data_IF_491874158127
#
_entry.id   IF_491874158127
#
_cell.length_a   1.000
_cell.length_b   1.000
_cell.length_c   1.000
_cell.angle_alpha   90.00
_cell.angle_beta   90.00
_cell.angle_gamma   90.00
#
_symmetry.space_group_name_H-M   'P 1'
#
loop_
_entity.id
_entity.type
_entity.pdbx_description
1 polymer ?
#
# COMPACT_ATOMS: atom_id res chain seq x y z
N UNK A 1 -7.06 9.62 5.59
CA UNK A 1 -6.26 10.50 6.67
C UNK A 1 -5.24 10.09 7.49
N UNK A 2 -4.49 8.63 7.47
CA UNK A 2 -3.17 8.42 7.75
C UNK A 2 -2.32 8.90 6.51
N UNK A 3 -2.85 8.97 5.68
CA UNK A 3 -1.58 9.17 4.18
C UNK A 3 -1.79 10.58 4.13
N UNK A 4 -2.58 11.39 4.86
CA UNK A 4 -2.26 12.99 4.22
C UNK A 4 -3.06 13.33 3.30
N UNK A 5 -3.76 12.40 3.01
CA UNK A 5 -4.87 13.24 1.60
C UNK A 5 -6.85 13.50 1.96
N UNK A 6 -6.60 13.37 3.38
CA UNK A 6 -7.98 13.67 3.92
C UNK A 6 -7.63 14.20 5.17
N UNK A 7 -7.57 15.49 5.88
CA UNK A 7 -8.04 15.95 7.05
C UNK A 7 -8.80 15.50 8.18
N UNK A 8 -8.70 15.12 9.43
CA UNK A 8 -9.37 13.86 10.00
C UNK A 8 -10.66 15.34 10.75
N UNK A 9 -11.76 14.55 11.26
CA UNK A 9 -12.76 15.61 11.24
C UNK A 9 -12.54 16.05 12.95
N UNK A 10 -11.76 15.11 13.98
CA UNK A 10 -11.40 16.02 15.14
C UNK A 10 -10.03 14.46 15.47
N UNK A 11 -9.75 14.79 16.26
CA UNK A 11 -8.35 13.85 17.16
C UNK A 11 -7.05 14.48 16.43
N UNK A 12 -5.66 13.74 16.69
CA UNK A 12 -4.70 14.37 16.10
C UNK A 12 -3.85 12.66 16.20
N UNK A 13 -3.12 13.20 15.17
CA UNK A 13 -2.04 12.52 14.29
C UNK A 13 -0.55 12.13 14.46
N UNK A 14 -0.32 11.20 15.19
CA UNK A 14 1.22 11.71 15.27
C UNK A 14 2.04 10.30 14.75
N UNK A 15 3.30 10.74 14.11
CA UNK A 15 4.33 10.24 13.10
C UNK A 15 5.63 10.46 14.13
N UNK A 16 5.98 8.80 14.76
CA UNK A 16 7.20 9.40 15.33
C UNK A 16 7.57 10.45 16.66
N UNK A 17 6.18 10.32 17.20
CA UNK A 17 6.36 11.49 18.29
C UNK A 17 6.09 13.01 17.65
N UNK A 18 6.01 13.51 16.74
CA UNK A 18 5.94 14.43 15.91
C UNK A 18 4.32 14.72 15.13
N UNK A 19 3.55 15.82 15.58
CA UNK A 19 2.38 15.65 15.12
C UNK A 19 2.46 16.02 13.14
N UNK A 20 1.80 14.82 13.09
CA UNK A 20 1.22 15.24 11.27
C UNK A 20 1.22 17.03 10.82
N UNK A 21 0.63 17.20 11.18
CA UNK A 21 0.37 18.66 11.19
C UNK A 21 1.43 19.71 11.47
N UNK A 22 2.42 19.71 11.65
CA UNK A 22 3.45 19.86 11.67
C UNK A 22 4.46 20.01 10.68
N UNK A 23 4.14 18.38 10.15
CA UNK A 23 5.61 18.03 8.93
C UNK A 23 4.79 18.61 7.41
N UNK A 24 5.82 18.53 6.70
CA UNK A 24 5.39 19.02 5.02
C UNK A 24 5.25 17.60 4.68
N UNK A 25 3.47 17.85 4.02
CA UNK A 25 2.70 16.58 3.37
C UNK A 25 3.96 16.11 2.58
N UNK A 26 5.12 16.57 2.02
CA UNK A 26 5.55 16.12 0.98
C UNK A 26 6.55 15.20 1.95
N UNK A 27 7.80 15.92 3.23
CA UNK A 27 8.43 15.15 3.74
C UNK A 27 7.43 14.06 4.58
N UNK A 28 6.25 14.44 4.63
CA UNK A 28 5.53 13.06 5.31
C UNK A 28 5.47 12.29 4.37
N UNK A 29 4.76 12.33 3.65
CA UNK A 29 4.81 11.11 2.28
C UNK A 29 5.62 10.71 1.23
N UNK A 30 6.88 10.66 1.79
CA UNK A 30 8.37 9.76 1.53
C UNK A 30 8.63 9.11 2.34
N UNK A 31 7.96 9.13 3.54
CA UNK A 31 7.98 8.22 5.08
C UNK A 31 6.74 7.09 4.94
N UNK A 32 5.34 7.69 4.36
CA UNK A 32 4.36 6.71 4.42
C UNK A 32 3.71 6.71 3.31
N UNK A 33 3.75 5.71 2.59
CA UNK A 33 3.45 5.32 1.70
C UNK A 33 2.04 4.55 1.07
N UNK A 34 0.75 4.90 0.40
CA UNK A 34 -0.47 4.28 0.41
C UNK A 34 -0.66 3.72 -0.89
N UNK A 35 -1.05 2.84 -0.83
CA UNK A 35 -1.58 1.40 -1.90
C UNK A 35 -3.22 1.33 -1.71
N UNK A 36 -3.55 1.76 -3.04
CA UNK A 36 -4.67 2.60 -3.10
C UNK A 36 -5.61 0.69 -3.45
N UNK A 37 -6.54 0.63 -3.33
CA UNK A 37 -7.91 -0.55 -3.61
C UNK A 37 -7.65 -0.55 -4.84
N UNK A 38 -7.86 0.37 -5.81
CA UNK A 38 -8.14 0.29 -7.57
C UNK A 38 -6.64 1.20 -7.67
N UNK A 39 -5.15 0.42 -8.70
CA UNK A 39 -4.61 1.07 -8.20
C UNK A 39 -4.47 2.23 -9.46
N UNK A 40 -4.04 3.08 -9.27
CA UNK A 40 -3.61 4.82 -10.19
C UNK A 40 -2.23 4.70 -10.66
N UNK A 41 -2.42 4.14 -11.75
CA UNK A 41 -1.14 3.94 -12.82
C UNK A 41 -1.34 5.76 -13.73
N UNK A 42 0.52 6.30 -13.98
CA UNK A 42 0.76 7.16 -14.28
C UNK A 42 1.24 6.77 -15.84
N UNK A 43 1.48 7.53 -16.29
CA UNK A 43 1.88 7.21 -18.16
C UNK A 43 1.59 6.46 -18.89
N UNK A 44 2.18 5.84 -19.96
CA UNK A 44 1.95 5.32 -20.99
C UNK A 44 2.49 4.07 -20.30
N UNK A 45 3.73 3.49 -19.54
CA UNK A 45 4.32 2.28 -19.54
C UNK A 45 4.85 1.84 -18.21
N UNK A 46 4.98 0.70 -17.36
CA UNK A 46 5.70 -0.06 -16.36
C UNK A 46 6.45 0.83 -15.98
N UNK A 47 7.44 1.45 -16.94
CA UNK A 47 8.98 2.09 -16.59
C UNK A 47 8.29 3.77 -16.32
N UNK A 48 7.55 3.98 -16.69
CA UNK A 48 7.38 5.49 -16.05
C UNK A 48 6.54 5.52 -15.06
N UNK A 49 5.67 4.47 -14.37
CA UNK A 49 5.24 4.55 -13.19
C UNK A 49 6.64 4.26 -12.38
N UNK A 50 7.27 2.98 -12.50
CA UNK A 50 8.53 2.99 -11.38
C UNK A 50 9.79 3.94 -11.61
N UNK A 51 10.12 4.65 -12.46
CA UNK A 51 10.69 5.90 -12.83
C UNK A 51 10.12 7.20 -11.53
N UNK A 52 8.62 6.76 -11.62
CA UNK A 52 8.13 8.13 -10.84
C UNK A 52 8.88 8.84 -10.02
N UNK A 53 8.77 7.81 -9.00
CA UNK A 53 9.40 8.10 -7.50
C UNK A 53 10.98 8.57 -7.30
N UNK A 54 11.77 8.39 -7.89
CA UNK A 54 13.16 8.92 -8.52
C UNK A 54 12.71 10.44 -9.65
N UNK A 55 11.80 10.59 -10.29
CA UNK A 55 11.74 11.92 -10.83
C UNK A 55 11.06 12.91 -9.83
N UNK A 56 10.22 12.61 -8.42
CA UNK A 56 10.03 13.34 -7.85
C UNK A 56 11.47 13.54 -6.47
N UNK A 57 12.46 12.97 -6.27
CA UNK A 57 13.24 12.90 -5.64
C UNK A 57 14.46 12.99 -6.44
N UNK A 58 14.35 13.96 -7.36
CA UNK A 58 15.49 14.42 -8.40
C UNK A 58 16.79 13.23 -9.00
N UNK A 59 16.29 12.00 -8.47
CA UNK A 59 17.67 10.89 -8.83
C UNK A 59 17.40 9.90 -10.12
N UNK A 60 18.49 9.57 -10.32
CA UNK A 60 18.48 8.57 -11.52
C UNK A 60 17.74 7.64 -11.63
N UNK A 61 16.48 6.84 -12.61
CA UNK A 61 15.65 5.90 -12.35
C UNK A 61 17.29 4.59 -12.21
N UNK A 62 16.74 3.63 -11.17
CA UNK A 62 17.46 2.31 -11.42
C UNK A 62 16.96 0.69 -12.36
N UNK A 63 17.01 0.77 -13.43
CA UNK A 63 16.27 0.23 -13.94
C UNK A 63 16.71 -1.46 -13.90
N UNK A 64 17.40 -2.27 -13.00
CA UNK A 64 17.82 -3.12 -12.35
C UNK A 64 17.36 -3.24 -11.71
N UNK A 65 16.93 -2.24 -10.37
CA UNK A 65 16.20 -2.46 -9.49
C UNK A 65 14.93 -2.88 -9.73
N UNK A 66 14.34 -1.86 -10.70
CA UNK A 66 12.96 -2.38 -11.33
C UNK A 66 12.98 -3.76 -11.75
N UNK A 67 13.68 -3.99 -12.34
CA UNK A 67 13.66 -5.29 -13.06
C UNK A 67 13.57 -6.82 -11.96
N UNK A 68 14.50 -5.94 -11.15
CA UNK A 68 14.61 -7.27 -10.21
C UNK A 68 13.11 -7.04 -9.28
N UNK A 69 12.83 -6.10 -8.99
CA UNK A 69 11.54 -6.18 -8.26
C UNK A 69 10.15 -6.61 -9.03
N UNK A 70 10.17 -6.69 -10.10
CA UNK A 70 9.15 -6.93 -11.17
C UNK A 70 9.16 -8.52 -10.72
N UNK A 71 10.54 -9.11 -11.24
CA UNK A 71 10.64 -10.33 -10.88
C UNK A 71 10.22 -11.28 -9.74
N UNK A 72 10.72 -10.37 -8.52
CA UNK A 72 10.15 -11.16 -6.90
C UNK A 72 8.76 -10.48 -6.82
N UNK A 73 8.20 -10.03 -7.42
CA UNK A 73 6.42 -10.08 -7.39
C UNK A 73 6.05 -10.98 -8.33
N UNK A 74 6.70 -12.10 -8.92
CA UNK A 74 6.15 -13.01 -9.98
C UNK A 74 5.83 -11.83 -11.38
N UNK A 75 6.09 -10.99 -11.98
CA UNK A 75 6.05 -10.06 -12.98
C UNK A 75 7.34 -10.60 -14.13
N UNK A 76 7.50 -10.71 -15.40
CA UNK A 76 7.98 -10.72 -16.22
C UNK A 76 9.30 -9.41 -16.19
N UNK A 77 10.44 -8.98 -15.66
CA UNK A 77 11.29 -8.18 -16.21
C UNK A 77 11.07 -7.55 -17.44
N UNK A 78 10.91 -8.23 -18.61
CA UNK A 78 10.35 -7.53 -19.80
C UNK A 78 9.13 -6.75 -20.12
N UNK A 79 8.26 -6.69 -18.52
CA UNK A 79 7.39 -6.25 -18.39
C UNK A 79 7.61 -4.53 -18.25
N UNK A 80 8.40 -4.17 -18.30
CA UNK A 80 9.02 -2.83 -17.98
C UNK A 80 8.99 -1.78 -18.82
N UNK A 81 8.48 -2.19 -20.07
CA UNK A 81 8.27 -1.55 -21.39
C UNK A 81 7.21 -1.26 -21.98
N UNK A 82 6.00 -2.63 -21.28
CA UNK A 82 4.66 -2.77 -21.37
C UNK A 82 4.25 -1.73 -21.04
N UNK A 83 2.97 -1.43 -22.36
CA UNK A 83 1.54 -0.29 -21.52
C UNK A 83 0.82 -0.97 -20.53
N UNK A 84 0.39 0.23 -19.84
CA UNK A 84 -0.16 -0.03 -18.62
C UNK A 84 -1.54 -0.63 -18.87
N UNK A 85 -2.13 0.09 -20.19
CA UNK A 85 -3.31 -0.39 -20.66
C UNK A 85 -3.30 -1.81 -21.08
N UNK A 86 -2.03 -2.82 -21.36
CA UNK A 86 -1.98 -4.26 -21.61
C UNK A 86 -2.08 -5.05 -20.23
N UNK A 87 -2.26 -4.07 -18.82
CA UNK A 87 -1.87 -4.89 -17.61
C UNK A 87 -3.41 -5.55 -17.10
N UNK A 88 -3.23 -7.10 -16.57
CA UNK A 88 -4.66 -6.99 -16.06
C UNK A 88 -4.69 -6.37 -14.75
N UNK A 89 -5.97 -6.60 -14.17
CA UNK A 89 -6.03 -5.86 -12.18
C UNK A 89 -5.20 -6.39 -11.89
N UNK A 90 -4.69 -7.48 -11.63
CA UNK A 90 -3.70 -8.12 -10.56
C UNK A 90 -2.19 -7.32 -10.92
N UNK A 91 -2.12 -7.83 -12.25
CA UNK A 91 -0.55 -6.81 -13.01
C UNK A 91 -0.37 -5.28 -12.41
N UNK A 92 -1.40 -4.16 -12.56
CA UNK A 92 -1.12 -3.34 -12.54
C UNK A 92 -1.42 -2.89 -10.55
N UNK A 93 -1.77 -3.86 -10.10
CA UNK A 93 -1.86 -3.61 -8.31
C UNK A 93 -0.75 -4.26 -8.10
N UNK A 94 0.29 -4.95 -8.68
CA UNK A 94 1.58 -5.21 -8.20
C UNK A 94 2.36 -3.99 -8.84
N UNK A 95 2.34 -3.40 -9.60
CA UNK A 95 3.37 -2.21 -10.49
C UNK A 95 3.29 -1.40 -9.49
N UNK A 96 1.51 -0.61 -9.29
CA UNK A 96 1.27 0.17 -8.25
C UNK A 96 1.88 -0.52 -6.84
N UNK A 97 2.22 -1.32 -6.38
CA UNK A 97 2.98 -2.03 -5.13
C UNK A 97 4.61 -1.53 -5.15
N UNK A 98 4.94 -1.88 -6.07
CA UNK A 98 6.64 -1.94 -6.61
C UNK A 98 7.17 -0.30 -6.59
N UNK A 99 5.98 -0.12 -7.29
CA UNK A 99 6.37 1.83 -7.47
C UNK A 99 6.64 2.36 -5.64
N UNK A 100 5.53 2.20 -5.15
CA UNK A 100 5.64 2.52 -3.78
C UNK A 100 6.72 2.00 -2.91
N UNK A 101 7.29 1.04 -3.38
CA UNK A 101 8.55 0.01 -2.57
C UNK A 101 10.03 0.66 -3.25
N UNK A 102 10.35 1.71 -5.12
CA UNK A 102 11.07 2.04 -4.95
C UNK A 102 12.01 2.56 -4.08
N UNK A 103 11.50 3.70 -3.29
CA UNK A 103 12.05 4.11 -2.38
C UNK A 103 11.11 3.60 -0.83
N UNK A 104 12.02 2.34 0.20
CA UNK A 104 11.83 1.78 1.29
C UNK A 104 11.07 3.16 2.06
N UNK A 105 9.53 3.04 2.24
CA UNK A 105 9.21 3.76 2.97
C UNK A 105 9.01 3.32 5.33
N UNK A 106 8.71 4.21 5.90
CA UNK A 106 8.66 3.71 7.30
C UNK A 106 7.68 3.12 7.27
N UNK A 107 6.62 3.47 6.96
CA UNK A 107 4.90 2.77 6.59
C UNK A 107 4.32 2.85 5.67
N UNK A 108 3.95 1.38 5.34
CA UNK A 108 3.21 1.07 4.08
C UNK A 108 1.73 0.96 4.59
N UNK A 109 0.58 1.81 4.06
CA UNK A 109 -0.59 1.58 4.02
C UNK A 109 -0.87 0.77 3.00
N UNK A 110 -1.82 -0.59 3.30
CA UNK A 110 -2.29 -1.49 2.51
C UNK A 110 -3.53 -1.28 2.34
N UNK A 111 -4.35 -0.82 1.52
CA UNK A 111 -6.13 -1.02 1.16
C UNK A 111 -6.61 -2.01 0.50
N UNK A 112 -6.78 -2.95 0.58
CA UNK A 112 -7.50 -3.81 -0.11
C UNK A 112 -6.63 -4.28 -1.36
N UNK A 113 -5.42 -4.87 -1.21
CA UNK A 113 -4.36 -4.59 -2.39
C UNK A 113 -4.38 -6.01 -3.32
N UNK A 114 -4.64 -7.00 -2.35
CA UNK A 114 -5.22 -8.44 -2.47
C UNK A 114 -6.27 -9.11 -3.35
N UNK A 115 -7.37 -8.11 -3.13
CA UNK A 115 -8.65 -8.74 -3.65
C UNK A 115 -8.82 -8.68 -5.23
N UNK A 116 -8.00 -8.39 -5.66
CA UNK A 116 -8.00 -8.58 -7.37
C UNK A 116 -7.13 -9.78 -7.81
N UNK A 117 -6.22 -10.20 -6.79
CA UNK A 117 -5.06 -11.08 -7.09
C UNK A 117 -5.92 -12.69 -6.96
N UNK A 118 -5.14 -13.48 -7.81
CA UNK A 118 -5.22 -15.12 -7.79
C UNK A 118 -4.48 -15.27 -6.07
N UNK A 119 -5.07 -16.45 -5.55
CA UNK A 119 -4.70 -17.10 -4.56
C UNK A 119 -2.86 -17.26 -4.72
N UNK A 120 -2.43 -16.95 -5.84
CA UNK A 120 -1.03 -18.03 -5.51
C UNK A 120 -0.26 -16.31 -5.57
N UNK A 121 -0.59 -15.61 -6.38
CA UNK A 121 -0.10 -13.97 -6.67
C UNK A 121 -0.49 -13.24 -4.76
N UNK A 122 -1.77 -13.80 -4.35
CA UNK A 122 -1.86 -13.52 -2.92
C UNK A 122 -0.76 -13.29 -1.91
N UNK A 123 -0.36 -15.01 -1.96
CA UNK A 123 0.55 -15.33 -1.26
C UNK A 123 1.89 -14.91 -1.62
N UNK A 124 2.14 -14.98 -2.74
CA UNK A 124 3.19 -14.08 -3.01
C UNK A 124 3.69 -12.77 -2.55
N UNK A 125 2.56 -12.08 -2.80
CA UNK A 125 2.66 -10.59 -1.89
C UNK A 125 2.55 -10.43 -0.63
N UNK A 126 1.68 -11.13 0.14
CA UNK A 126 1.97 -11.56 1.29
C UNK A 126 3.38 -11.72 2.04
N UNK A 127 4.33 -12.85 1.32
CA UNK A 127 5.23 -13.33 1.90
C UNK A 127 6.09 -12.03 1.57
N UNK A 128 6.33 -11.76 0.46
CA UNK A 128 6.97 -10.50 0.06
C UNK A 128 6.98 -9.38 1.00
N UNK A 129 5.85 -9.06 1.89
CA UNK A 129 5.53 -8.01 2.40
C UNK A 129 6.31 -8.07 4.13
N UNK A 130 6.22 -9.40 4.29
CA UNK A 130 6.53 -10.26 5.68
C UNK A 130 8.09 -9.88 5.81
N UNK A 131 8.43 -10.41 4.54
CA UNK A 131 9.74 -10.18 4.09
C UNK A 131 10.24 -9.33 4.52
N UNK A 132 10.04 -8.01 4.14
CA UNK A 132 10.37 -6.74 3.77
C UNK A 132 10.30 -6.03 5.09
N UNK A 133 8.86 -6.60 5.94
CA UNK A 133 9.10 -6.55 7.45
C UNK A 133 10.27 -6.76 8.50
N UNK A 134 10.30 -8.25 7.96
CA UNK A 134 11.27 -8.39 8.67
C UNK A 134 12.52 -8.02 8.81
N UNK A 135 13.01 -7.58 7.36
CA UNK A 135 14.83 -6.92 6.81
C UNK A 135 14.72 -5.43 6.39
N UNK A 136 13.61 -4.77 6.76
CA UNK A 136 13.68 -3.51 6.84
C UNK A 136 12.37 -2.95 8.81
N UNK A 137 12.95 -2.22 9.27
CA UNK A 137 12.15 -1.17 10.05
C UNK A 137 10.57 -1.09 9.43
N UNK A 138 10.22 -1.58 8.85
CA UNK A 138 8.78 -1.19 8.27
C UNK A 138 7.50 -1.31 8.81
N UNK A 139 6.76 -0.60 9.19
CA UNK A 139 5.36 -0.71 9.67
C UNK A 139 4.35 -0.54 8.98
N UNK A 140 3.36 -2.14 8.66
CA UNK A 140 2.60 -2.19 7.61
C UNK A 140 1.26 -2.05 8.32
N UNK A 141 0.46 -1.24 8.02
CA UNK A 141 -1.15 -1.38 8.30
C UNK A 141 -1.85 -1.83 7.00
N UNK A 142 -2.25 -2.71 7.37
CA UNK A 142 -3.09 -3.48 6.24
C UNK A 142 -4.65 -3.28 6.25
N UNK A 143 -5.51 -3.09 5.69
CA UNK A 143 -7.19 -2.95 5.52
C UNK A 143 -7.61 -3.74 4.52
N UNK A 144 -8.07 -5.18 5.47
CA UNK A 144 -8.67 -6.25 4.79
C UNK A 144 -9.92 -7.03 5.09
N UNK A 145 -10.47 -7.81 4.42
CA UNK A 145 -11.55 -8.89 5.01
C UNK A 145 -10.91 -10.21 4.88
N UNK A 146 -9.72 -10.22 3.92
CA UNK A 146 -9.06 -11.97 4.62
C UNK A 146 -8.87 -12.38 5.48
N UNK A 147 -9.62 -13.47 5.46
CA UNK A 147 -8.94 -14.58 7.21
C UNK A 147 -7.09 -14.90 7.12
N UNK A 148 -6.71 -14.95 6.01
CA UNK A 148 -5.11 -15.48 6.00
C UNK A 148 -4.39 -14.12 6.60
N UNK A 149 -4.85 -13.25 5.75
CA UNK A 149 -3.88 -11.70 6.16
C UNK A 149 -4.21 -11.41 7.59
N UNK A 150 -5.07 -11.45 7.80
CA UNK A 150 -5.77 -11.12 9.58
C UNK A 150 -4.76 -12.51 10.28
N UNK A 151 -5.02 -14.03 10.38
CA UNK A 151 -4.39 -14.81 11.20
C UNK A 151 -2.84 -14.32 11.20
N UNK A 152 -2.43 -13.73 10.51
CA UNK A 152 -0.38 -13.43 10.23
C UNK A 152 -0.18 -11.67 10.32
N UNK A 153 -1.25 -11.61 11.10
CA UNK A 153 -1.31 -9.93 11.38
C UNK A 153 -0.74 -9.96 12.92
N UNK A 154 0.53 -9.53 13.12
CA UNK A 154 1.05 -8.65 14.51
C UNK A 154 -0.17 -8.66 15.41
N UNK A 155 -0.97 -7.43 15.10
CA UNK A 155 -2.03 -6.98 15.96
C UNK A 155 -3.19 -6.45 14.65
N UNK A 156 -4.46 -6.76 15.44
CA UNK A 156 -5.87 -6.79 15.23
C UNK A 156 -6.86 -5.41 15.48
N UNK A 157 -6.75 -4.63 14.64
CA UNK A 157 -7.92 -3.37 14.98
C UNK A 157 -9.24 -3.67 14.33
N UNK A 158 -10.23 -4.04 15.01
CA UNK A 158 -11.76 -4.03 14.53
C UNK A 158 -12.63 -2.71 14.18
N UNK A 159 -12.76 -1.72 13.48
CA UNK A 159 -13.84 -0.79 13.12
C UNK A 159 -14.92 -0.58 13.39
N UNK A 160 -15.84 -0.32 13.84
CA UNK A 160 -17.35 -0.90 14.08
C UNK A 160 -17.79 0.34 13.01
N UNK A 161 -18.73 0.28 12.05
CA UNK A 161 -19.43 1.04 11.57
C UNK A 161 -19.77 2.02 12.84
N UNK A 162 -19.86 3.52 12.70
CA UNK A 162 -20.51 4.48 13.90
C UNK A 162 -22.57 3.87 13.29
N UNK A 163 -23.48 3.66 14.35
CA UNK A 163 -24.62 3.51 14.16
C UNK A 163 -25.18 1.94 14.71
N UNK A 164 -23.60 1.01 14.99
CA UNK A 164 -24.38 -0.54 15.02
C UNK A 164 -24.87 -0.56 16.69
N UNK A 165 -24.64 0.08 17.39
CA UNK A 165 -24.84 0.15 18.93
C UNK A 165 -26.02 0.49 19.08
N UNK A 166 -26.79 1.66 18.30
CA UNK A 166 -28.50 1.58 18.62
C UNK A 166 -29.53 0.68 17.88
N UNK A 167 -29.28 -0.49 17.40
CA UNK A 167 -29.83 -1.56 16.76
C UNK A 167 -30.32 -2.56 17.77
N UNK A 168 -28.90 -3.39 18.71
CA UNK A 168 -28.92 -4.28 19.98
C UNK A 168 -29.87 -3.67 21.16
N UNK A 169 -30.05 -2.52 21.62
CA UNK A 169 -31.19 -1.69 22.36
C UNK A 169 -32.29 -1.99 21.92
N UNK A 170 -32.78 -1.71 20.89
CA UNK A 170 -34.18 -1.95 20.60
C UNK A 170 -34.30 -3.43 20.19
N UNK A 171 -33.56 -4.31 20.87
CA UNK A 171 -34.22 -5.72 20.29
C UNK A 171 -34.34 -6.38 21.79
N UNK A 172 -33.69 -6.00 23.04
CA UNK A 172 -34.02 -6.55 24.24
C UNK A 172 -34.86 -5.96 24.89
N UNK A 173 -35.88 -4.94 24.49
CA UNK A 173 -37.19 -4.33 24.72
C UNK A 173 -38.04 -4.59 24.30
N UNK A 174 -38.46 -5.66 23.84
CA UNK A 174 -39.75 -6.28 23.29
C UNK A 174 -40.53 -7.65 23.34
#
# INVERSE_FOLDING_TARGET
>A
IISSLMDPTSGNLYFDGRGIAEMSPEAYRKQVSYCFQTPALFGNTVYDNLALPYQIRQQSPDERKMQADLARFGLPEAMLTKSINELSGGEKQRVSLIRNLQFMPRVLLLDEITSALDEENKRNVNEIVHQLVAEHRLAVLWVTHDTEEIAHADEVITLRAHGAEQQEQQHESA
#
